data_IF_693248576572
#
_entry.id   IF_693248576572
#
_cell.length_a   1.000
_cell.length_b   1.000
_cell.length_c   1.000
_cell.angle_alpha   90.00
_cell.angle_beta   90.00
_cell.angle_gamma   90.00
#
_symmetry.space_group_name_H-M   'P 1'
#
loop_
_entity.id
_entity.type
_entity.pdbx_description
1 polymer ?
#
# COMPACT_ATOMS: atom_id res chain seq x y z
N UNK A 1 66.12 -2.85 69.00
CA UNK A 1 66.55 -2.09 70.25
C UNK A 1 67.79 -1.16 69.69
N UNK A 2 67.53 0.09 69.46
CA UNK A 2 68.29 1.24 70.24
C UNK A 2 67.05 2.43 70.28
N UNK A 3 67.92 3.21 71.34
CA UNK A 3 67.78 4.28 71.57
C UNK A 3 66.85 5.27 71.23
N UNK A 4 66.07 6.01 72.23
CA UNK A 4 64.90 7.13 72.74
C UNK A 4 66.08 8.36 71.99
N UNK A 5 65.91 9.21 71.66
CA UNK A 5 65.89 10.72 71.63
C UNK A 5 64.99 11.52 71.79
N UNK A 6 64.06 12.64 73.04
CA UNK A 6 63.12 13.38 73.15
C UNK A 6 63.60 14.62 72.01
N UNK A 7 62.65 15.78 73.25
CA UNK A 7 63.58 17.59 72.72
C UNK A 7 62.53 17.95 71.36
N UNK A 8 60.93 18.16 71.13
CA UNK A 8 60.50 18.96 71.06
C UNK A 8 59.24 19.41 71.12
N UNK A 9 59.17 19.18 72.98
CA UNK A 9 58.12 20.01 73.57
C UNK A 9 58.72 20.62 74.46
N UNK A 10 59.29 21.55 73.93
CA UNK A 10 59.45 22.68 75.10
C UNK A 10 59.30 24.17 74.15
N UNK A 11 58.52 24.64 73.99
CA UNK A 11 57.87 25.68 73.31
C UNK A 11 56.31 26.17 73.41
N UNK A 12 56.34 26.22 74.38
CA UNK A 12 55.30 26.11 75.42
C UNK A 12 55.38 26.84 76.33
N UNK A 13 56.13 28.01 76.62
CA UNK A 13 56.30 29.27 77.56
C UNK A 13 56.46 30.08 76.76
N UNK A 14 55.90 30.90 75.72
CA UNK A 14 55.65 33.04 76.27
C UNK A 14 54.53 33.47 76.25
N UNK A 15 53.71 34.01 77.06
CA UNK A 15 52.14 34.82 76.96
C UNK A 15 52.44 35.94 76.13
N UNK A 16 51.28 35.81 75.32
CA UNK A 16 51.48 37.12 74.80
C UNK A 16 49.79 37.43 74.52
N UNK A 17 48.93 37.97 75.15
CA UNK A 17 47.72 38.43 75.21
C UNK A 17 46.98 38.54 73.53
N UNK A 18 46.37 38.12 72.90
CA UNK A 18 45.46 38.56 72.08
C UNK A 18 44.08 37.82 72.35
N UNK A 19 42.91 38.21 72.17
CA UNK A 19 41.50 37.39 72.34
C UNK A 19 41.28 36.74 70.92
N UNK A 20 41.28 35.23 71.58
CA UNK A 20 40.83 34.50 70.07
C UNK A 20 39.30 34.29 69.96
N UNK A 21 38.77 34.69 69.30
CA UNK A 21 37.75 34.55 68.87
C UNK A 21 37.32 33.20 67.98
N UNK A 22 36.65 32.15 68.92
CA UNK A 22 36.92 31.23 68.55
C UNK A 22 35.60 31.05 67.32
N UNK A 23 36.03 31.28 65.46
CA UNK A 23 34.64 31.31 64.64
C UNK A 23 34.39 29.45 64.45
N UNK A 24 33.22 29.61 64.82
CA UNK A 24 32.03 28.34 64.68
C UNK A 24 32.23 27.95 62.94
N UNK A 25 33.35 27.09 62.55
CA UNK A 25 33.09 26.48 61.30
C UNK A 25 32.04 25.61 61.04
N UNK A 26 30.69 25.68 60.52
CA UNK A 26 29.73 24.53 60.25
C UNK A 26 30.35 24.08 59.31
N UNK A 27 31.20 22.67 59.79
CA UNK A 27 31.00 21.79 59.34
C UNK A 27 29.87 21.05 58.30
N UNK A 28 29.20 21.69 57.52
CA UNK A 28 28.06 20.61 57.05
C UNK A 28 28.46 19.09 56.71
N UNK A 29 27.79 18.01 57.77
CA UNK A 29 27.81 17.11 57.87
C UNK A 29 27.93 16.62 55.73
N UNK A 30 28.95 15.74 55.57
CA UNK A 30 28.86 15.09 54.56
C UNK A 30 28.28 13.47 54.71
N UNK A 31 26.82 14.00 54.84
CA UNK A 31 26.09 12.62 55.25
C UNK A 31 26.19 11.93 53.80
N UNK A 32 27.14 11.20 54.16
CA UNK A 32 27.27 9.99 52.57
C UNK A 32 26.72 10.45 50.94
N UNK A 33 27.20 10.97 50.18
CA UNK A 33 26.49 11.65 49.31
C UNK A 33 26.07 10.35 48.74
N UNK A 34 25.15 10.08 48.49
CA UNK A 34 24.61 8.81 48.46
C UNK A 34 24.75 8.61 46.89
N UNK A 35 25.77 8.06 46.49
CA UNK A 35 25.83 8.04 45.15
C UNK A 35 25.29 6.73 44.07
N UNK A 36 24.30 7.51 43.71
CA UNK A 36 23.27 7.21 43.03
C UNK A 36 24.02 6.18 41.88
N UNK A 37 24.01 4.76 41.93
CA UNK A 37 24.70 4.10 41.16
C UNK A 37 23.99 4.10 39.52
N UNK A 38 23.35 4.66 39.83
CA UNK A 38 22.30 4.47 37.97
C UNK A 38 23.09 6.09 37.79
N UNK A 39 23.32 6.76 38.20
CA UNK A 39 23.76 8.24 37.67
C UNK A 39 25.24 7.90 37.34
N UNK A 40 26.36 7.14 38.05
CA UNK A 40 27.58 6.80 37.25
C UNK A 40 27.19 5.85 36.14
N UNK A 41 26.28 4.95 35.90
CA UNK A 41 26.31 3.92 34.49
C UNK A 41 25.55 5.04 33.50
N UNK A 42 24.59 5.96 34.01
CA UNK A 42 24.44 6.80 32.86
C UNK A 42 25.20 8.06 31.98
N UNK A 43 26.77 8.50 33.03
CA UNK A 43 27.51 9.06 32.30
C UNK A 43 28.11 8.79 31.13
N UNK A 44 28.27 7.68 31.40
CA UNK A 44 29.07 6.71 29.83
C UNK A 44 28.15 6.32 28.25
N UNK A 45 26.91 6.12 28.93
CA UNK A 45 25.82 6.11 27.58
C UNK A 45 25.97 7.13 26.41
N UNK A 46 27.01 7.38 26.34
CA UNK A 46 27.35 8.38 25.22
C UNK A 46 26.66 7.21 23.66
N UNK A 47 25.73 7.72 23.39
CA UNK A 47 25.34 6.97 21.55
C UNK A 47 26.82 7.90 20.53
N UNK A 48 28.04 8.01 20.60
CA UNK A 48 28.49 8.80 19.58
C UNK A 48 29.34 7.54 18.62
N UNK A 49 29.12 6.31 18.52
CA UNK A 49 29.35 5.60 17.61
C UNK A 49 27.47 5.02 16.83
N UNK A 50 27.24 5.68 16.00
CA UNK A 50 25.86 5.14 14.95
C UNK A 50 27.15 4.66 14.01
N UNK A 51 27.08 4.10 13.09
CA UNK A 51 27.21 3.40 11.85
C UNK A 51 26.33 4.04 10.99
N UNK A 52 26.80 4.70 10.13
CA UNK A 52 25.98 4.84 9.02
C UNK A 52 25.05 3.79 8.06
N UNK A 53 23.62 4.01 8.46
CA UNK A 53 22.80 3.24 7.91
C UNK A 53 22.85 3.15 6.04
N UNK A 54 23.05 2.10 5.34
CA UNK A 54 23.06 2.41 4.22
C UNK A 54 21.73 2.41 3.88
N UNK A 55 21.04 3.78 3.42
CA UNK A 55 20.26 4.15 2.60
C UNK A 55 19.71 3.04 1.41
N UNK A 56 19.19 2.52 1.35
CA UNK A 56 18.35 1.67 -0.19
C UNK A 56 17.93 3.20 -1.02
N UNK A 57 18.22 3.50 -2.08
CA UNK A 57 18.05 5.03 -2.88
C UNK A 57 16.01 4.75 -3.04
N UNK A 58 15.90 6.13 -2.06
CA UNK A 58 14.37 5.90 -1.50
C UNK A 58 13.58 5.71 -3.21
N UNK A 59 13.10 4.72 -3.25
CA UNK A 59 12.45 4.42 -4.37
C UNK A 59 11.38 5.42 -5.22
N UNK A 60 12.29 6.22 -5.52
CA UNK A 60 11.52 8.01 -5.82
C UNK A 60 9.97 7.84 -6.21
N UNK A 61 9.31 8.63 -5.20
CA UNK A 61 8.15 8.16 -5.10
C UNK A 61 7.43 8.69 -6.49
N UNK A 62 8.31 8.88 -8.06
CA UNK A 62 7.66 9.21 -8.93
C UNK A 62 7.41 7.49 -9.55
N UNK A 63 7.60 6.54 -8.44
CA UNK A 63 6.70 5.49 -8.78
C UNK A 63 5.36 5.19 -7.64
N UNK A 64 4.91 6.75 -7.78
CA UNK A 64 3.75 6.94 -7.03
C UNK A 64 2.50 5.78 -7.16
N UNK A 65 2.22 5.18 -5.94
CA UNK A 65 0.90 4.72 -5.53
C UNK A 65 -0.07 5.43 -6.32
N UNK A 66 -0.61 4.70 -7.45
CA UNK A 66 -1.89 5.41 -8.09
C UNK A 66 -2.88 5.77 -7.34
N UNK A 67 -2.85 6.60 -7.40
CA UNK A 67 -3.80 7.63 -6.83
C UNK A 67 -5.28 7.54 -7.40
N UNK A 68 -6.77 7.07 -7.16
CA UNK A 68 -7.81 6.77 -8.03
C UNK A 68 -8.81 7.97 -7.25
N UNK A 69 -9.00 8.11 -8.16
CA UNK A 69 -10.65 9.51 -8.07
C UNK A 69 -11.70 8.66 -7.50
N UNK A 70 -12.55 9.24 -6.70
CA UNK A 70 -13.12 8.63 -6.07
C UNK A 70 -14.41 8.34 -6.56
N UNK A 71 -15.05 9.13 -7.63
CA UNK A 71 -16.13 9.13 -8.57
C UNK A 71 -16.11 8.44 -9.49
N UNK A 72 -14.83 8.27 -10.43
CA UNK A 72 -14.69 8.00 -11.87
C UNK A 72 -13.55 6.82 -11.76
N UNK A 73 -13.18 6.05 -10.28
CA UNK A 73 -12.39 5.37 -10.45
C UNK A 73 -11.57 5.01 -11.56
N UNK A 74 -10.63 6.27 -12.05
CA UNK A 74 -9.72 6.53 -12.60
C UNK A 74 -8.31 6.65 -12.30
N UNK A 75 -6.95 6.89 -12.61
CA UNK A 75 -6.22 7.35 -11.81
C UNK A 75 -6.12 9.06 -12.19
N UNK A 76 -5.13 9.55 -10.97
CA UNK A 76 -4.98 10.74 -11.23
C UNK A 76 -3.94 11.36 -12.11
N UNK A 77 -4.13 12.32 -12.72
CA UNK A 77 -2.90 12.91 -13.95
C UNK A 77 -2.70 12.12 -15.10
N UNK A 78 -3.41 10.89 -15.17
CA UNK A 78 -3.46 10.05 -16.61
C UNK A 78 -4.23 10.86 -17.46
N UNK A 79 -5.19 11.26 -17.44
CA UNK A 79 -5.99 12.10 -18.06
C UNK A 79 -5.31 13.84 -17.93
N UNK A 80 -4.20 13.61 -18.87
CA UNK A 80 -3.26 15.27 -18.43
C UNK A 80 -3.98 16.16 -17.83
N UNK A 81 -3.26 17.44 -16.73
CA UNK A 81 -3.92 18.21 -16.39
C UNK A 81 -4.52 19.40 -17.32
N UNK A 82 -4.32 19.25 -18.67
CA UNK A 82 -4.87 19.92 -19.66
C UNK A 82 -5.44 19.54 -20.59
N UNK A 83 -5.83 17.70 -20.72
CA UNK A 83 -7.06 17.79 -21.89
C UNK A 83 -8.37 17.74 -21.45
N UNK A 84 -8.65 18.07 -20.28
CA UNK A 84 -10.09 18.07 -19.54
C UNK A 84 -11.03 19.35 -20.32
N UNK A 85 -10.13 19.86 -21.54
CA UNK A 85 -10.88 21.03 -22.26
C UNK A 85 -11.41 20.28 -23.25
N UNK A 86 -12.93 20.11 -23.66
CA UNK A 86 -13.58 19.39 -25.16
C UNK A 86 -13.10 21.09 -25.64
N UNK A 87 -12.22 21.49 -26.60
CA UNK A 87 -12.03 22.29 -27.39
C UNK A 87 -12.82 22.03 -28.56
N UNK A 88 -12.97 22.85 -29.31
CA UNK A 88 -14.12 22.84 -30.41
C UNK A 88 -13.10 22.37 -31.70
N UNK A 89 -11.86 22.43 -31.65
CA UNK A 89 -11.49 21.69 -32.44
C UNK A 89 -10.86 20.13 -32.09
N UNK A 90 -11.14 19.88 -30.97
CA UNK A 90 -10.98 18.05 -30.83
C UNK A 90 -12.08 17.77 -30.40
N UNK A 91 -13.37 18.23 -30.36
CA UNK A 91 -14.62 17.74 -31.27
C UNK A 91 -14.67 17.80 -32.39
N UNK A 92 -14.47 18.63 -33.22
CA UNK A 92 -14.36 18.38 -34.72
C UNK A 92 -13.77 17.10 -35.05
N UNK A 93 -12.23 16.74 -34.76
CA UNK A 93 -11.65 15.70 -35.53
C UNK A 93 -11.88 14.36 -34.94
N UNK A 94 -12.82 14.34 -33.40
CA UNK A 94 -13.46 13.20 -33.20
C UNK A 94 -14.68 12.98 -34.27
N UNK A 95 -15.66 13.80 -34.72
CA UNK A 95 -16.22 13.96 -35.71
C UNK A 95 -15.93 13.38 -36.69
N UNK A 96 -14.71 13.87 -37.41
CA UNK A 96 -14.25 13.16 -38.28
C UNK A 96 -13.65 11.18 -38.78
N UNK A 97 -13.30 11.57 -37.37
CA UNK A 97 -13.27 9.62 -37.39
C UNK A 97 -13.98 9.02 -36.80
N UNK A 98 -15.41 9.15 -36.44
CA UNK A 98 -16.53 8.55 -36.68
C UNK A 98 -17.66 8.61 -38.29
N UNK A 99 -17.07 9.58 -39.17
CA UNK A 99 -17.57 9.54 -40.22
C UNK A 99 -16.37 8.74 -41.35
N UNK A 100 -15.34 8.00 -40.77
CA UNK A 100 -14.89 6.95 -41.60
C UNK A 100 -16.19 5.84 -41.66
N UNK A 101 -15.80 4.94 -42.64
CA UNK A 101 -16.74 3.79 -42.62
C UNK A 101 -15.93 2.53 -41.58
N UNK A 102 -16.69 2.44 -40.67
CA UNK A 102 -16.35 1.52 -39.71
C UNK A 102 -16.46 0.22 -40.48
N UNK A 103 -15.55 -0.87 -39.96
CA UNK A 103 -15.92 -2.17 -41.24
C UNK A 103 -16.92 -2.16 -40.53
N UNK A 104 -18.21 -2.57 -41.38
CA UNK A 104 -19.60 -3.32 -40.31
C UNK A 104 -18.92 -4.52 -39.93
N UNK A 105 -18.64 -4.29 -38.87
CA UNK A 105 -18.26 -5.54 -37.81
C UNK A 105 -20.03 -6.08 -37.72
N UNK A 106 -20.39 -7.57 -37.78
CA UNK A 106 -21.32 -7.88 -37.75
C UNK A 106 -22.84 -6.96 -36.87
N UNK A 107 -23.52 -6.49 -37.50
CA UNK A 107 -24.24 -5.74 -36.82
C UNK A 107 -25.25 -7.27 -36.00
N UNK A 108 -25.53 -7.43 -35.00
CA UNK A 108 -26.31 -8.21 -34.40
C UNK A 108 -27.33 -7.49 -34.44
N UNK A 109 -28.66 -8.26 -35.29
CA UNK A 109 -29.83 -8.18 -36.09
C UNK A 109 -30.34 -8.08 -34.40
N UNK A 110 -30.11 -7.42 -32.96
CA UNK A 110 -30.54 -7.34 -31.91
C UNK A 110 -30.28 -6.21 -31.16
N UNK A 111 -29.60 -4.97 -32.26
CA UNK A 111 -29.55 -3.75 -31.81
C UNK A 111 -30.55 -2.28 -31.79
N UNK A 112 -31.79 -3.45 -32.49
CA UNK A 112 -32.72 -2.00 -32.75
C UNK A 112 -34.53 -2.93 -31.93
N UNK A 113 -34.33 -3.48 -31.45
CA UNK A 113 -35.97 -4.43 -30.78
C UNK A 113 -35.10 -5.17 -29.75
N UNK A 114 -35.97 -5.20 -28.40
CA UNK A 114 -35.96 -6.38 -27.61
C UNK A 114 -36.29 -7.56 -27.51
N UNK A 115 -36.60 -7.62 -29.02
CA UNK A 115 -36.68 -9.31 -29.50
C UNK A 115 -35.93 -9.91 -29.17
N UNK A 116 -35.42 -11.02 -28.99
CA UNK A 116 -34.33 -11.76 -28.74
C UNK A 116 -33.90 -12.53 -29.90
N UNK A 117 -33.06 -12.82 -30.63
CA UNK A 117 -33.15 -13.48 -31.57
C UNK A 117 -33.30 -14.75 -32.02
N UNK A 118 -33.70 -15.70 -30.67
CA UNK A 118 -34.70 -16.49 -30.69
C UNK A 118 -36.10 -16.21 -31.07
N UNK A 119 -36.72 -15.10 -30.92
CA UNK A 119 -38.00 -14.91 -30.97
C UNK A 119 -38.38 -14.22 -32.14
N UNK A 120 -37.15 -13.95 -33.42
CA UNK A 120 -37.26 -13.20 -34.82
C UNK A 120 -37.53 -15.03 -35.39
N UNK A 121 -36.80 -15.77 -34.74
CA UNK A 121 -36.29 -17.34 -35.89
C UNK A 121 -37.56 -18.14 -35.55
N UNK A 122 -37.95 -18.15 -34.62
CA UNK A 122 -38.89 -19.39 -33.32
C UNK A 122 -40.60 -18.68 -34.61
N UNK A 123 -40.74 -18.08 -34.81
CA UNK A 123 -42.28 -17.82 -35.90
C UNK A 123 -41.78 -18.41 -36.97
N UNK A 124 -43.07 -19.16 -37.30
CA UNK A 124 -43.39 -19.53 -38.72
C UNK A 124 -44.33 -18.75 -39.57
N UNK A 125 -43.67 -18.57 -40.38
CA UNK A 125 -44.12 -17.90 -41.30
C UNK A 125 -45.34 -18.92 -42.09
N UNK A 126 -46.71 -18.46 -42.10
CA UNK A 126 -47.78 -19.23 -43.15
C UNK A 126 -47.43 -19.62 -44.41
N UNK A 127 -46.63 -18.92 -45.17
CA UNK A 127 -46.47 -19.39 -46.75
C UNK A 127 -45.08 -19.18 -47.19
N UNK A 128 -44.64 -20.29 -46.22
CA UNK A 128 -43.00 -20.66 -46.67
C UNK A 128 -42.63 -21.43 -47.64
N UNK A 129 -41.74 -20.95 -48.49
CA UNK A 129 -41.81 -22.01 -49.58
C UNK A 129 -40.96 -23.40 -48.71
N UNK A 130 -40.58 -24.66 -49.88
CA UNK A 130 -39.70 -25.84 -48.81
C UNK A 130 -38.49 -25.43 -48.50
N UNK A 131 -37.71 -24.71 -48.98
CA UNK A 131 -36.48 -24.47 -49.33
C UNK A 131 -35.97 -23.16 -47.90
N UNK A 132 -37.00 -22.43 -47.65
CA UNK A 132 -36.99 -21.02 -46.89
C UNK A 132 -37.76 -21.79 -45.79
N UNK A 133 -38.26 -23.30 -45.50
CA UNK A 133 -38.45 -23.87 -44.56
C UNK A 133 -37.44 -24.63 -44.04
N UNK A 134 -37.01 -25.36 -44.59
CA UNK A 134 -35.24 -25.81 -44.71
C UNK A 134 -34.49 -24.85 -43.46
N UNK A 135 -34.17 -23.74 -44.15
CA UNK A 135 -33.21 -22.81 -44.31
C UNK A 135 -33.61 -22.11 -42.52
N UNK A 136 -35.12 -21.79 -42.63
CA UNK A 136 -35.52 -21.31 -41.17
C UNK A 136 -35.22 -22.57 -40.38
N UNK A 137 -35.13 -23.58 -40.16
CA UNK A 137 -34.79 -25.18 -39.54
C UNK A 137 -33.38 -24.77 -39.11
N UNK A 138 -32.91 -25.01 -40.34
CA UNK A 138 -31.42 -25.01 -40.06
C UNK A 138 -30.85 -23.81 -39.48
N UNK A 139 -31.03 -22.50 -39.70
CA UNK A 139 -31.01 -20.77 -38.57
C UNK A 139 -30.96 -21.86 -37.51
N UNK A 140 -32.66 -22.04 -36.83
CA UNK A 140 -32.71 -22.46 -35.38
C UNK A 140 -31.68 -23.35 -34.90
N UNK A 141 -31.41 -24.77 -35.51
CA UNK A 141 -30.80 -25.83 -35.12
C UNK A 141 -29.40 -25.30 -34.87
N UNK A 142 -28.76 -24.69 -35.69
CA UNK A 142 -27.27 -23.56 -35.17
C UNK A 142 -27.18 -22.51 -34.09
N UNK A 143 -28.20 -22.00 -34.20
CA UNK A 143 -28.60 -20.96 -33.04
C UNK A 143 -28.31 -21.92 -31.53
N UNK A 144 -29.39 -23.21 -31.77
CA UNK A 144 -29.30 -23.56 -30.76
C UNK A 144 -27.90 -24.45 -30.10
N UNK A 145 -26.94 -24.69 -31.03
CA UNK A 145 -25.77 -25.32 -31.30
C UNK A 145 -25.04 -24.82 -30.83
N UNK A 146 -24.61 -23.53 -31.31
CA UNK A 146 -23.92 -22.33 -30.81
C UNK A 146 -24.29 -21.83 -29.08
N UNK A 147 -25.66 -21.92 -28.71
CA UNK A 147 -26.02 -21.60 -27.82
C UNK A 147 -25.56 -23.01 -26.58
N UNK A 148 -25.31 -23.56 -26.64
CA UNK A 148 -25.08 -24.93 -26.21
C UNK A 148 -22.99 -25.19 -25.74
N UNK A 149 -22.87 -24.81 -26.81
CA UNK A 149 -21.17 -24.53 -26.98
C UNK A 149 -20.95 -23.27 -26.03
N UNK A 150 -21.65 -22.32 -25.95
CA UNK A 150 -21.52 -21.04 -24.98
C UNK A 150 -21.90 -21.29 -24.09
N UNK A 151 -23.20 -21.73 -23.70
CA UNK A 151 -22.92 -22.56 -22.47
C UNK A 151 -22.32 -23.38 -21.87
N UNK A 152 -21.49 -24.40 -22.54
CA UNK A 152 -20.51 -25.05 -22.29
C UNK A 152 -19.09 -24.49 -21.85
N UNK A 153 -18.48 -23.52 -22.63
CA UNK A 153 -17.50 -22.59 -22.53
C UNK A 153 -17.77 -22.42 -21.19
N UNK A 154 -18.61 -21.03 -21.30
CA UNK A 154 -19.12 -20.08 -19.82
C UNK A 154 -18.99 -21.40 -18.65
N UNK A 155 -19.72 -22.55 -18.73
CA UNK A 155 -19.62 -23.56 -17.83
C UNK A 155 -18.29 -23.37 -17.29
N UNK A 156 -17.30 -24.00 -18.14
CA UNK A 156 -16.32 -24.23 -17.72
C UNK A 156 -15.40 -23.25 -17.54
N UNK A 157 -14.96 -21.91 -18.06
CA UNK A 157 -14.94 -20.89 -17.25
C UNK A 157 -14.98 -20.59 -15.70
N UNK A 158 -16.49 -20.60 -15.39
CA UNK A 158 -16.82 -20.39 -14.03
C UNK A 158 -16.17 -21.97 -13.47
N UNK A 159 -15.76 -22.76 -14.08
CA UNK A 159 -15.34 -23.89 -12.97
C UNK A 159 -13.77 -23.66 -13.19
N UNK A 160 -12.82 -23.01 -13.59
CA UNK A 160 -11.53 -23.39 -13.67
C UNK A 160 -11.43 -21.79 -13.18
N UNK A 161 -12.05 -20.80 -12.93
CA UNK A 161 -12.11 -19.66 -12.28
C UNK A 161 -12.04 -19.66 -10.56
N UNK A 162 -13.34 -20.80 -10.42
CA UNK A 162 -13.50 -21.14 -9.24
C UNK A 162 -12.45 -21.86 -8.58
N UNK A 163 -11.50 -22.84 -9.07
CA UNK A 163 -10.19 -23.42 -8.90
C UNK A 163 -9.20 -22.37 -8.46
N UNK A 164 -9.11 -21.53 -9.50
CA UNK A 164 -8.10 -20.83 -8.97
C UNK A 164 -8.43 -19.33 -7.89
N UNK A 165 -9.74 -18.94 -7.72
CA UNK A 165 -9.89 -18.55 -6.45
C UNK A 165 -9.63 -19.16 -5.21
N UNK A 166 -9.45 -20.59 -5.15
CA UNK A 166 -9.78 -21.93 -4.29
C UNK A 166 -7.81 -21.65 -4.06
N UNK A 167 -7.36 -21.68 -4.92
CA UNK A 167 -5.77 -21.66 -4.49
C UNK A 167 -5.42 -20.28 -4.31
N UNK A 168 -6.05 -18.94 -4.53
CA UNK A 168 -5.60 -17.70 -4.37
C UNK A 168 -5.69 -17.63 -2.76
N UNK A 169 -6.89 -18.40 -2.79
CA UNK A 169 -7.47 -18.20 -1.08
C UNK A 169 -6.52 -19.07 -0.25
N UNK A 170 -6.05 -20.30 -0.44
CA UNK A 170 -4.71 -21.09 0.08
C UNK A 170 -4.27 -20.62 1.01
N UNK A 171 -2.71 -19.82 -0.28
CA UNK A 171 -1.82 -19.07 -0.64
C UNK A 171 -2.25 -17.89 0.50
N UNK A 172 -3.53 -17.23 0.48
CA UNK A 172 -3.62 -15.93 1.13
C UNK A 172 -3.01 -16.39 2.66
N UNK A 173 -4.06 -17.48 3.03
CA UNK A 173 -4.00 -18.22 4.34
C UNK A 173 -2.60 -18.23 4.92
N UNK A 174 -1.52 -19.05 3.85
CA UNK A 174 -0.31 -19.64 4.27
C UNK A 174 0.49 -18.31 4.51
N UNK A 175 0.34 -17.10 3.36
CA UNK A 175 1.01 -16.22 3.58
C UNK A 175 0.54 -15.00 4.91
N UNK A 176 -0.36 -15.23 5.40
CA UNK A 176 -1.19 -14.26 6.64
C UNK A 176 -0.01 -14.56 7.90
N UNK A 177 1.21 -14.05 7.79
CA UNK A 177 2.09 -14.26 9.10
C UNK A 177 1.74 -12.82 9.85
N UNK A 178 1.57 -12.56 10.97
CA UNK A 178 1.39 -11.41 12.03
C UNK A 178 2.95 -11.64 12.03
N UNK A 179 3.38 -9.92 12.22
CA UNK A 179 4.77 -9.34 12.48
C UNK A 179 5.01 -9.04 14.00
N UNK A 180 5.68 -9.91 14.23
CA UNK A 180 6.09 -9.57 15.53
C UNK A 180 6.97 -8.41 16.14
N UNK A 181 6.79 -7.73 16.84
CA UNK A 181 7.45 -6.54 16.82
C UNK A 181 7.78 -6.73 18.11
#
# INVERSE_FOLDING_TARGET
>A
MHHSCPLRILKLQEVSSDEEEMVELEVEDETQKKWDCESILSTYSNCYNHPKLIEEPKKRKSAAKISIHPKTGLPMNTLGADSGKLTMKSLARHEQDASAPKPGGPKSLCDGTVISTLSVLSIRPKDETSDEKRERKKLLKEYRAERRIERKANTEAFKEEKKQQEKIQINKRATAGVRIV
#
